data_IF_119238116082
#
_entry.id   IF_119238116082
#
_cell.length_a   1.000
_cell.length_b   1.000
_cell.length_c   1.000
_cell.angle_alpha   90.00
_cell.angle_beta   90.00
_cell.angle_gamma   90.00
#
_symmetry.space_group_name_H-M   'P 1'
#
loop_
_entity.id
_entity.type
_entity.pdbx_description
1 polymer ?
#
# COMPACT_ATOMS: atom_id res chain seq x y z
N UNK A 1 2.10 47.95 -8.42
CA UNK A 1 1.02 48.12 -7.79
C UNK A 1 -0.04 48.25 -8.67
N UNK A 2 -0.32 46.79 -8.80
CA UNK A 2 -2.02 47.19 -9.66
C UNK A 2 -2.77 46.16 -8.73
N UNK A 3 -3.72 46.64 -7.84
CA UNK A 3 -4.91 46.04 -7.52
C UNK A 3 -5.75 45.87 -8.33
N UNK A 4 -6.31 44.61 -8.76
CA UNK A 4 -7.47 44.93 -9.26
C UNK A 4 -8.29 43.10 -9.29
N UNK A 5 -9.21 43.42 -8.47
CA UNK A 5 -10.15 42.36 -8.22
C UNK A 5 -10.79 41.08 -7.97
N UNK A 6 -10.36 40.47 -6.94
CA UNK A 6 -11.34 39.74 -6.13
C UNK A 6 -12.54 39.43 -6.82
N UNK A 7 -12.74 38.41 -7.65
CA UNK A 7 -13.73 38.57 -7.96
C UNK A 7 -14.00 36.72 -8.26
N UNK A 8 -14.87 36.28 -7.27
CA UNK A 8 -15.77 34.72 -6.93
C UNK A 8 -14.96 33.64 -7.33
N UNK A 9 -14.35 33.51 -5.98
CA UNK A 9 -14.57 31.92 -5.99
C UNK A 9 -15.48 31.46 -5.58
N UNK A 10 -16.73 31.32 -6.33
CA UNK A 10 -17.78 29.81 -6.11
C UNK A 10 -17.45 29.04 -5.34
N UNK A 11 -16.60 28.59 -5.00
CA UNK A 11 -15.54 27.57 -4.13
C UNK A 11 -15.20 28.20 -2.38
N UNK A 12 -15.92 27.60 -1.69
CA UNK A 12 -15.21 28.33 -0.13
C UNK A 12 -13.64 27.85 -0.13
N UNK A 13 -13.18 28.83 0.87
CA UNK A 13 -11.82 28.95 1.19
C UNK A 13 -11.36 27.17 0.94
N UNK A 14 -12.17 26.91 2.37
CA UNK A 14 -11.87 25.61 2.68
C UNK A 14 -11.92 24.21 1.56
N UNK A 15 -12.61 24.17 1.07
CA UNK A 15 -13.02 23.27 -0.21
C UNK A 15 -11.65 23.67 -1.28
N UNK A 16 -11.66 24.94 -2.02
CA UNK A 16 -10.47 25.42 -2.53
C UNK A 16 -8.78 25.06 -2.09
N UNK A 17 -8.37 24.72 -0.47
CA UNK A 17 -7.32 24.16 -0.20
C UNK A 17 -7.44 22.37 -0.59
N UNK A 18 -8.81 21.39 -0.41
CA UNK A 18 -8.22 20.39 -0.80
C UNK A 18 -8.56 20.38 -2.11
N UNK A 19 -9.13 21.29 -3.29
CA UNK A 19 -8.90 21.36 -4.43
C UNK A 19 -7.45 21.03 -4.82
N UNK A 20 -6.56 22.04 -4.71
CA UNK A 20 -5.12 22.32 -4.44
C UNK A 20 -4.25 21.38 -4.26
N UNK A 21 -4.57 20.40 -3.32
CA UNK A 21 -4.26 19.71 -2.65
C UNK A 21 -4.46 18.14 -3.51
N UNK A 22 -5.53 18.05 -4.43
CA UNK A 22 -5.80 17.46 -5.80
C UNK A 22 -5.63 17.75 -6.88
N UNK A 23 -5.46 18.98 -7.35
CA UNK A 23 -5.18 19.39 -8.55
C UNK A 23 -4.22 20.53 -8.60
N UNK A 24 -2.42 20.60 -8.80
CA UNK A 24 -1.74 21.95 -8.62
C UNK A 24 -2.52 22.77 -9.47
N UNK A 25 -2.11 24.12 -9.46
CA UNK A 25 -2.40 25.65 -9.23
C UNK A 25 -3.13 25.66 -11.30
N UNK A 26 -1.91 25.44 -11.91
CA UNK A 26 -2.66 25.35 -13.39
C UNK A 26 -3.69 24.89 -13.53
N UNK A 27 -3.59 22.97 -13.40
CA UNK A 27 -4.88 22.04 -13.59
C UNK A 27 -5.92 22.82 -12.64
N UNK A 28 -6.05 23.44 -11.50
CA UNK A 28 -7.30 24.23 -10.89
C UNK A 28 -7.98 25.18 -11.53
N UNK A 29 -7.10 25.95 -12.27
CA UNK A 29 -7.07 27.24 -13.40
C UNK A 29 -7.94 26.87 -14.67
N UNK A 30 -7.73 25.40 -15.04
CA UNK A 30 -7.92 25.06 -16.46
C UNK A 30 -9.51 24.40 -16.43
N UNK A 31 -9.63 23.74 -15.16
CA UNK A 31 -10.75 23.18 -14.71
C UNK A 31 -11.57 23.56 -14.28
N UNK A 32 -11.15 24.68 -13.27
CA UNK A 32 -12.69 25.48 -12.65
C UNK A 32 -12.75 26.87 -12.71
N UNK A 33 -11.84 27.30 -13.15
CA UNK A 33 -11.68 28.51 -14.36
C UNK A 33 -12.17 28.53 -15.53
N UNK A 34 -11.31 27.61 -16.31
CA UNK A 34 -11.36 27.64 -18.00
C UNK A 34 -12.78 26.78 -17.96
N UNK A 35 -12.98 25.97 -17.02
CA UNK A 35 -14.39 24.78 -18.03
C UNK A 35 -14.17 24.03 -18.69
N UNK A 36 -12.71 23.85 -18.61
CA UNK A 36 -11.94 22.70 -19.64
C UNK A 36 -11.50 21.59 -19.39
N UNK A 37 -12.60 21.09 -18.54
CA UNK A 37 -12.51 19.61 -18.04
C UNK A 37 -11.88 18.52 -18.93
N UNK A 38 -11.78 18.23 -20.39
CA UNK A 38 -10.85 17.42 -21.23
C UNK A 38 -9.76 17.49 -20.96
N UNK A 39 -8.83 18.45 -20.69
CA UNK A 39 -7.59 18.62 -20.36
C UNK A 39 -6.88 17.39 -20.11
N UNK A 40 -6.31 16.22 -20.93
CA UNK A 40 -5.95 14.95 -20.79
C UNK A 40 -4.78 15.11 -19.47
N UNK A 41 -3.77 15.71 -19.67
CA UNK A 41 -2.50 16.23 -18.78
C UNK A 41 -3.03 16.33 -16.84
N UNK A 42 -4.05 17.58 -17.43
CA UNK A 42 -4.88 17.78 -15.70
C UNK A 42 -5.63 16.60 -15.16
N UNK A 43 -6.32 16.11 -16.27
CA UNK A 43 -7.41 15.11 -15.82
C UNK A 43 -6.91 13.82 -15.20
N UNK A 44 -5.43 13.34 -15.73
CA UNK A 44 -4.17 12.16 -15.34
C UNK A 44 -4.04 12.07 -14.17
N UNK A 45 -3.47 13.41 -13.64
CA UNK A 45 -2.91 13.96 -12.50
C UNK A 45 -4.20 13.87 -11.02
N UNK A 46 -5.08 14.54 -11.99
CA UNK A 46 -6.29 14.26 -10.76
C UNK A 46 -6.94 13.20 -10.59
N UNK A 47 -7.59 11.95 -11.03
CA UNK A 47 -7.47 11.00 -11.47
C UNK A 47 -6.36 10.49 -10.65
N UNK A 48 -5.26 10.22 -10.59
CA UNK A 48 -4.14 9.83 -9.95
C UNK A 48 -3.62 9.99 -8.79
N UNK A 49 -4.11 11.61 -8.03
CA UNK A 49 -4.04 11.77 -6.97
C UNK A 49 -5.40 11.50 -6.09
N UNK A 50 -6.32 11.30 -6.67
CA UNK A 50 -7.71 10.97 -6.22
C UNK A 50 -7.39 9.24 -5.89
N UNK A 51 -6.87 8.48 -6.95
CA UNK A 51 -7.06 7.16 -6.35
C UNK A 51 -5.66 6.67 -5.23
N UNK A 52 -4.43 7.72 -5.28
CA UNK A 52 -3.11 7.72 -4.11
C UNK A 52 -4.35 7.95 -3.11
N UNK A 53 -4.87 8.77 -2.58
CA UNK A 53 -5.81 9.18 -1.12
C UNK A 53 -6.73 7.92 -1.06
N UNK A 54 -7.15 7.33 -2.18
CA UNK A 54 -8.57 5.82 -1.93
C UNK A 54 -7.51 4.92 -1.70
N UNK A 55 -6.51 4.90 -1.76
CA UNK A 55 -5.33 3.77 -1.35
C UNK A 55 -5.01 4.14 0.45
N UNK A 56 -4.59 5.18 0.27
CA UNK A 56 -3.96 5.25 1.67
C UNK A 56 -5.33 5.47 2.39
N UNK A 57 -7.15 6.06 1.97
CA UNK A 57 -7.85 5.80 3.11
C UNK A 57 -8.26 4.56 3.53
N UNK A 58 -7.87 3.62 2.42
CA UNK A 58 -8.17 2.12 2.35
C UNK A 58 -7.08 1.11 3.16
N UNK A 59 -5.98 1.82 3.60
CA UNK A 59 -4.56 1.36 4.17
C UNK A 59 -5.05 1.40 5.86
N UNK A 60 -5.79 2.24 6.06
CA UNK A 60 -5.94 2.46 7.68
C UNK A 60 -7.41 1.28 7.93
N UNK A 61 -7.53 0.45 7.28
CA UNK A 61 -8.54 -0.61 7.83
C UNK A 61 -7.85 -1.95 7.39
N UNK A 62 -6.71 -2.05 7.02
CA UNK A 62 -6.16 -3.51 6.04
C UNK A 62 -5.69 -4.56 7.66
N UNK A 63 -5.01 -3.37 7.98
CA UNK A 63 -4.72 -4.69 9.29
C UNK A 63 -5.63 -4.64 10.68
N UNK A 64 -6.52 -3.82 10.86
CA UNK A 64 -7.40 -3.54 11.85
C UNK A 64 -7.96 -4.73 12.47
N UNK A 65 -8.65 -5.65 11.43
CA UNK A 65 -9.55 -6.78 11.34
C UNK A 65 -8.32 -8.21 12.00
N UNK A 66 -7.04 -7.87 11.41
CA UNK A 66 -6.23 -8.95 12.58
C UNK A 66 -5.62 -8.25 14.02
N UNK A 67 -5.61 -6.74 14.24
CA UNK A 67 -5.35 -6.26 15.32
C UNK A 67 -6.78 -6.39 16.47
N UNK A 68 -7.97 -6.68 16.04
CA UNK A 68 -9.03 -7.02 16.32
C UNK A 68 -9.23 -8.47 17.04
N UNK A 69 -8.29 -9.30 15.75
CA UNK A 69 -8.36 -11.18 16.05
C UNK A 69 -7.54 -10.77 17.39
N UNK A 70 -6.44 -10.67 17.29
CA UNK A 70 -5.34 -10.93 18.31
C UNK A 70 -6.06 -10.29 19.67
N UNK A 71 -6.17 -9.34 20.01
CA UNK A 71 -6.97 -8.48 20.97
C UNK A 71 -8.40 -9.65 21.55
N UNK A 72 -9.21 -9.97 20.77
CA UNK A 72 -9.94 -10.87 21.13
C UNK A 72 -9.70 -12.65 22.04
N UNK A 73 -8.61 -12.34 20.81
CA UNK A 73 -8.04 -14.27 21.25
C UNK A 73 -6.88 -14.11 22.56
N UNK A 74 -6.47 -12.53 22.81
CA UNK A 74 -5.48 -12.55 23.64
C UNK A 74 -4.14 -13.31 23.64
N UNK A 75 -3.89 -13.67 22.39
CA UNK A 75 -2.88 -14.66 21.87
C UNK A 75 -2.17 -14.13 20.95
N UNK A 76 -0.95 -13.93 20.34
CA UNK A 76 -0.63 -13.99 19.36
C UNK A 76 -0.02 -15.47 18.52
N UNK A 77 -0.60 -16.62 18.94
CA UNK A 77 -0.17 -18.10 18.23
C UNK A 77 -0.75 -17.68 16.71
N UNK A 78 -0.01 -18.12 16.52
CA UNK A 78 -0.10 -18.96 14.41
C UNK A 78 0.32 -16.80 13.78
N UNK A 79 1.16 -16.62 14.38
CA UNK A 79 1.59 -15.23 13.98
C UNK A 79 2.61 -15.32 14.41
N UNK A 80 3.61 -15.79 12.70
CA UNK A 80 5.30 -15.44 12.81
C UNK A 80 5.55 -13.88 12.68
N UNK A 81 6.44 -13.90 13.45
CA UNK A 81 7.08 -12.25 14.45
C UNK A 81 7.87 -12.21 12.84
N UNK A 82 9.00 -13.05 12.65
CA UNK A 82 9.75 -13.33 11.04
C UNK A 82 8.59 -12.46 9.93
N UNK A 83 7.92 -13.11 9.31
CA UNK A 83 6.81 -12.66 8.46
C UNK A 83 6.71 -11.56 9.11
N UNK A 84 6.35 -10.85 9.70
CA UNK A 84 5.87 -10.05 10.56
C UNK A 84 6.87 -8.56 9.83
N UNK A 85 8.22 -9.05 10.74
CA UNK A 85 9.33 -8.27 10.64
C UNK A 85 9.65 -7.92 8.57
N UNK A 86 9.55 -9.08 8.03
CA UNK A 86 9.64 -9.10 6.93
C UNK A 86 8.39 -7.80 6.17
N UNK A 87 7.32 -8.22 6.67
CA UNK A 87 6.51 -7.22 6.30
C UNK A 87 6.95 -5.74 6.64
N UNK A 88 7.21 -5.15 7.64
CA UNK A 88 7.43 -4.37 8.16
C UNK A 88 9.01 -3.96 7.72
N UNK A 89 10.14 -4.46 7.00
CA UNK A 89 10.99 -4.14 5.87
C UNK A 89 10.41 -3.54 4.56
N UNK A 90 10.01 -4.20 4.21
CA UNK A 90 9.26 -3.66 3.07
C UNK A 90 8.14 -2.54 3.16
N UNK A 91 7.85 -2.51 3.89
CA UNK A 91 6.49 -1.33 4.41
C UNK A 91 7.63 0.22 4.27
N UNK A 92 8.83 -0.18 5.55
CA UNK A 92 10.10 1.17 5.36
C UNK A 92 10.84 1.28 4.89
N UNK A 93 10.82 0.18 3.82
CA UNK A 93 12.01 0.40 2.46
C UNK A 93 11.27 1.44 1.65
N UNK A 94 9.74 1.39 1.46
CA UNK A 94 9.05 2.17 0.29
C UNK A 94 8.29 3.43 0.98
N UNK A 95 8.10 3.56 2.47
CA UNK A 95 8.13 4.71 3.13
C UNK A 95 9.23 5.86 3.05
N UNK A 96 10.50 5.44 3.22
CA UNK A 96 11.92 5.40 3.35
C UNK A 96 12.66 6.43 1.54
N UNK A 97 12.13 5.08 1.12
CA UNK A 97 12.59 5.59 -0.44
C UNK A 97 11.90 6.76 -0.91
N UNK A 98 10.54 7.04 -0.41
CA UNK A 98 9.61 7.51 -1.28
C UNK A 98 9.97 9.40 -0.36
N UNK A 99 10.19 8.87 0.97
CA UNK A 99 9.97 10.47 1.59
C UNK A 99 11.41 10.89 0.78
N UNK A 100 12.88 10.13 1.20
CA UNK A 100 13.87 10.38 0.72
C UNK A 100 14.01 11.45 -0.83
N UNK A 101 13.34 10.36 -1.70
CA UNK A 101 13.57 10.58 -3.25
C UNK A 101 12.15 12.49 -3.21
N UNK A 102 11.84 12.79 -2.23
CA UNK A 102 10.73 13.82 -2.21
C UNK A 102 9.73 13.76 -2.16
N UNK A 103 8.75 12.55 -2.90
CA UNK A 103 7.94 12.05 -3.25
C UNK A 103 6.47 12.60 -2.94
N UNK A 104 5.40 12.67 -3.79
CA UNK A 104 4.33 13.79 -2.96
C UNK A 104 3.74 12.31 -1.66
N UNK A 105 3.26 12.81 -0.50
CA UNK A 105 2.61 12.19 0.40
C UNK A 105 1.92 11.19 -0.11
N UNK A 106 0.70 11.66 -1.58
CA UNK A 106 0.51 10.33 -2.08
C UNK A 106 0.59 8.93 -2.81
N UNK A 107 2.18 9.10 -2.96
CA UNK A 107 2.96 7.85 -3.88
C UNK A 107 3.15 7.43 -2.51
N UNK A 108 3.53 7.72 -1.27
CA UNK A 108 3.47 6.49 -0.55
C UNK A 108 3.26 6.73 0.99
N UNK A 109 2.25 7.43 1.42
CA UNK A 109 1.39 7.73 2.30
C UNK A 109 1.07 6.83 3.30
N UNK A 110 0.40 5.24 2.04
CA UNK A 110 -0.15 4.35 2.56
C UNK A 110 0.89 3.62 3.47
N UNK A 111 1.87 3.61 3.27
CA UNK A 111 3.42 2.54 3.67
C UNK A 111 3.32 3.30 5.58
N UNK A 112 3.09 4.14 5.41
CA UNK A 112 3.08 4.98 6.63
C UNK A 112 2.43 4.48 7.94
N UNK A 113 0.66 4.33 6.67
CA UNK A 113 -0.64 3.66 8.00
C UNK A 113 -0.04 2.54 8.05
N UNK A 114 0.13 1.68 6.95
CA UNK A 114 0.06 0.29 7.49
C UNK A 114 1.97 -0.04 8.48
N UNK A 115 3.01 0.72 8.43
CA UNK A 115 3.89 0.57 8.99
C UNK A 115 3.51 0.41 10.93
N UNK A 116 2.97 1.60 10.77
CA UNK A 116 2.56 1.91 12.13
C UNK A 116 1.35 0.76 12.67
N UNK A 117 0.29 0.80 11.81
CA UNK A 117 -0.59 -0.95 12.52
C UNK A 117 0.26 -1.70 12.26
N UNK A 118 1.02 -2.33 11.39
CA UNK A 118 1.99 -3.72 11.70
C UNK A 118 3.07 -3.51 12.74
N UNK A 119 3.55 -2.69 13.29
CA UNK A 119 4.03 -2.28 14.16
C UNK A 119 3.07 -2.43 15.70
N UNK A 120 2.16 -2.32 15.78
CA UNK A 120 1.12 -2.32 16.42
C UNK A 120 1.16 -4.09 16.84
N UNK A 121 1.12 -4.54 15.55
CA UNK A 121 0.45 -6.33 15.78
C UNK A 121 1.51 -6.83 16.46
N UNK A 122 3.22 -6.17 16.05
CA UNK A 122 4.02 -6.68 16.23
C UNK A 122 4.41 -6.72 17.93
N UNK A 123 3.91 -5.83 18.34
CA UNK A 123 4.34 -5.69 19.58
C UNK A 123 3.07 -6.51 20.63
N UNK A 124 1.96 -6.24 20.21
CA UNK A 124 0.59 -6.93 20.98
C UNK A 124 1.26 -8.45 21.03
N UNK A 125 1.50 -9.05 19.52
CA UNK A 125 1.93 -10.49 19.91
C UNK A 125 3.26 -10.73 20.85
N UNK A 126 3.97 -9.91 20.96
CA UNK A 126 5.38 -9.71 21.99
C UNK A 126 4.64 -9.70 23.07
N UNK A 127 3.77 -8.89 23.42
CA UNK A 127 2.87 -8.67 24.87
C UNK A 127 2.22 -10.24 25.46
N UNK A 128 1.19 -10.73 24.41
CA UNK A 128 0.69 -12.30 24.58
C UNK A 128 1.16 -13.25 24.54
N UNK A 129 3.33 -13.16 24.48
CA UNK A 129 3.58 -14.10 24.41
C UNK A 129 4.40 -13.77 26.01
N UNK A 130 4.19 -12.81 26.67
CA UNK A 130 4.73 -12.38 28.06
C UNK A 130 6.10 -12.00 27.89
N UNK A 131 6.37 -11.04 27.00
CA UNK A 131 7.90 -10.78 26.35
C UNK A 131 7.69 -9.37 26.69
N UNK A 132 7.33 -8.37 27.06
CA UNK A 132 6.93 -7.04 27.04
C UNK A 132 8.47 -6.31 27.33
N UNK A 133 9.34 -6.79 27.47
CA UNK A 133 10.73 -6.21 27.30
C UNK A 133 11.17 -6.30 25.42
N UNK A 134 11.18 -7.49 24.95
CA UNK A 134 11.53 -8.47 23.86
C UNK A 134 10.38 -6.98 22.78
N UNK A 135 9.43 -6.61 23.19
CA UNK A 135 7.93 -5.88 22.60
C UNK A 135 8.61 -4.60 22.67
N UNK A 136 8.95 -4.29 23.73
CA UNK A 136 9.56 -2.61 24.01
C UNK A 136 10.70 -2.40 23.11
N UNK A 137 12.04 -3.21 23.49
CA UNK A 137 12.96 -3.14 22.52
C UNK A 137 12.94 -3.77 21.09
N UNK A 138 11.64 -4.16 20.27
CA UNK A 138 11.43 -4.17 19.17
C UNK A 138 11.05 -2.98 18.77
N UNK A 139 9.77 -2.03 19.40
CA UNK A 139 9.61 -0.82 18.60
C UNK A 139 10.63 -0.32 19.09
N UNK A 140 11.36 0.50 19.88
CA UNK A 140 12.54 1.27 19.94
C UNK A 140 13.69 1.16 19.30
N UNK A 141 14.07 -0.51 18.53
CA UNK A 141 15.05 -0.24 17.24
C UNK A 141 14.54 0.09 16.18
N UNK A 142 12.93 -0.19 16.12
CA UNK A 142 12.24 0.13 14.47
C UNK A 142 12.07 1.62 14.55
N UNK A 143 12.06 2.28 15.87
CA UNK A 143 11.83 3.56 15.59
C UNK A 143 13.19 4.14 15.37
N UNK A 144 14.09 3.80 16.21
CA UNK A 144 15.59 4.12 15.85
C UNK A 144 16.20 4.10 14.50
N UNK A 145 15.61 2.64 13.65
CA UNK A 145 16.16 2.47 12.73
C UNK A 145 15.12 3.55 11.65
N UNK A 146 14.15 3.98 11.64
CA UNK A 146 13.12 4.92 10.39
C UNK A 146 13.50 6.33 11.18
N UNK A 147 14.08 6.37 12.48
CA UNK A 147 14.55 7.90 12.62
C UNK A 147 16.05 8.11 11.86
N UNK A 148 16.82 7.22 11.61
CA UNK A 148 17.75 7.18 10.79
C UNK A 148 17.53 7.36 9.40
N UNK A 149 16.87 6.30 8.88
CA UNK A 149 16.50 6.20 7.25
C UNK A 149 15.54 7.16 6.90
N UNK A 150 14.89 8.25 7.39
CA UNK A 150 13.80 9.44 7.27
C UNK A 150 14.61 10.82 7.51
N UNK A 151 16.17 10.92 8.27
CA UNK A 151 17.02 11.79 8.27
C UNK A 151 17.52 12.00 7.10
N UNK A 152 18.26 13.40 6.90
CA UNK A 152 18.56 13.75 5.85
C UNK A 152 20.34 13.25 5.95
N UNK A 153 20.52 12.24 6.79
CA UNK A 153 21.80 11.47 6.88
C UNK A 153 21.91 9.63 6.03
N UNK A 154 20.41 9.63 6.07
CA UNK A 154 20.45 8.64 5.11
C UNK A 154 20.88 8.81 3.65
N UNK A 155 21.97 8.11 3.16
CA UNK A 155 22.10 7.93 1.69
C UNK A 155 21.39 7.24 1.06
N UNK A 156 21.07 8.04 -0.23
CA UNK A 156 19.91 7.54 -1.23
C UNK A 156 20.57 6.20 -1.70
N UNK A 157 21.16 6.29 -2.18
CA UNK A 157 21.81 4.52 -2.54
C UNK A 157 21.61 3.47 -1.13
N UNK A 158 21.06 3.63 -0.29
CA UNK A 158 21.00 2.94 0.70
C UNK A 158 19.50 2.61 0.49
N UNK A 159 18.47 3.62 0.46
CA UNK A 159 17.16 3.84 0.09
C UNK A 159 17.00 2.68 -0.80
N UNK A 160 17.63 3.24 -2.17
CA UNK A 160 17.46 2.42 -3.60
C UNK A 160 17.84 1.11 -3.51
N UNK A 161 18.95 0.35 -2.67
CA UNK A 161 19.03 -0.81 -2.21
C UNK A 161 17.56 -1.52 -1.18
N UNK A 162 17.57 -0.67 -0.30
CA UNK A 162 16.25 -1.54 0.99
C UNK A 162 14.89 -1.62 -0.10
N UNK A 163 14.68 -0.59 -1.04
CA UNK A 163 13.18 -0.78 -2.61
C UNK A 163 13.81 -1.93 -3.00
N UNK A 164 15.24 -1.60 -3.51
CA UNK A 164 15.07 -3.32 -4.14
C UNK A 164 15.15 -4.45 -3.41
N UNK A 165 15.46 -4.32 -2.68
CA UNK A 165 14.84 -5.37 -1.29
C UNK A 165 13.02 -6.00 -1.60
N UNK A 166 13.00 -4.61 -1.31
CA UNK A 166 11.38 -4.84 -1.11
C UNK A 166 10.51 -5.75 -2.45
N UNK A 167 11.21 -5.23 -3.69
CA UNK A 167 10.85 -5.80 -5.16
C UNK A 167 10.63 -7.12 -4.55
N UNK A 168 11.97 -7.83 -4.18
CA UNK A 168 12.38 -9.11 -4.21
C UNK A 168 11.42 -9.68 -3.39
N UNK A 169 11.21 -9.08 -2.46
CA UNK A 169 10.29 -9.62 -0.70
C UNK A 169 9.11 -10.08 -1.59
N UNK A 170 8.56 -8.62 -2.21
CA UNK A 170 7.00 -8.80 -3.12
C UNK A 170 7.03 -9.76 -3.85
N UNK A 171 8.36 -10.19 -4.61
CA UNK A 171 7.83 -11.45 -5.85
C UNK A 171 7.79 -12.19 -5.33
N UNK A 172 8.77 -13.04 -4.54
CA UNK A 172 8.86 -14.59 -4.18
C UNK A 172 7.80 -14.38 -3.11
N UNK A 173 7.28 -13.63 -2.03
CA UNK A 173 5.92 -14.03 -2.20
C UNK A 173 4.74 -14.53 -2.76
N UNK A 174 4.75 -13.52 -4.14
CA UNK A 174 3.88 -14.26 -4.77
C UNK A 174 4.20 -14.99 -5.67
N UNK A 175 5.53 -15.69 -6.09
CA UNK A 175 5.67 -16.93 -6.21
C UNK A 175 5.43 -18.19 -5.50
N UNK A 176 5.85 -18.18 -4.34
CA UNK A 176 5.65 -18.79 -3.87
C UNK A 176 3.80 -19.18 -3.26
N UNK A 177 3.51 -18.63 -3.61
CA UNK A 177 1.62 -18.57 -3.74
C UNK A 177 1.44 -18.86 -4.91
N UNK A 178 1.64 -18.86 -5.93
CA UNK A 178 1.59 -19.41 -7.21
C UNK A 178 1.98 -20.63 -7.55
N UNK A 179 2.93 -21.20 -6.45
CA UNK A 179 3.41 -22.27 -6.65
C UNK A 179 2.54 -23.85 -5.95
N UNK A 180 2.28 -22.96 -4.60
CA UNK A 180 1.80 -23.85 -4.16
C UNK A 180 0.18 -23.98 -4.83
N UNK A 181 -0.69 -22.95 -4.99
CA UNK A 181 -2.12 -22.94 -6.41
C UNK A 181 -1.84 -24.11 -7.13
N UNK A 182 -0.69 -24.20 -7.76
CA UNK A 182 -0.71 -25.27 -8.79
C UNK A 182 -0.27 -26.48 -8.18
N UNK A 183 0.57 -26.40 -7.00
CA UNK A 183 0.61 -27.84 -6.60
C UNK A 183 -0.68 -28.44 -6.00
N UNK A 184 -1.42 -27.64 -5.42
CA UNK A 184 -2.61 -28.08 -4.63
C UNK A 184 -3.85 -28.17 -5.46
N UNK A 185 -3.67 -28.21 -6.99
CA UNK A 185 -4.60 -28.11 -8.09
C UNK A 185 -5.57 -27.49 -7.37
N UNK A 186 -5.80 -26.12 -7.02
CA UNK A 186 -6.64 -25.30 -6.01
C UNK A 186 -5.93 -24.38 -4.98
N UNK A 187 -6.76 -23.37 -5.56
CA UNK A 187 -7.08 -21.91 -4.93
C UNK A 187 -7.11 -21.89 -2.91
N UNK A 188 -7.54 -23.11 -2.30
CA UNK A 188 -7.37 -23.09 -1.08
C UNK A 188 -8.48 -22.26 -0.12
N UNK A 189 -8.13 -21.51 1.01
CA UNK A 189 -8.84 -20.49 1.27
C UNK A 189 -8.16 -18.82 0.91
N UNK A 190 -8.21 -19.33 -0.42
CA UNK A 190 -7.68 -17.80 -0.68
C UNK A 190 -9.39 -16.96 -1.34
N UNK A 191 -9.26 -15.83 -1.20
CA UNK A 191 -10.61 -15.12 -1.18
C UNK A 191 -10.70 -14.11 -2.69
N UNK A 192 -11.66 -14.40 -3.34
CA UNK A 192 -11.57 -13.86 -4.99
C UNK A 192 -11.54 -12.54 -4.61
N UNK A 193 -12.19 -11.98 -3.90
CA UNK A 193 -12.50 -10.61 -3.44
C UNK A 193 -10.92 -10.04 -3.18
N UNK A 194 -9.72 -10.26 -2.47
CA UNK A 194 -8.58 -10.02 -1.80
C UNK A 194 -7.83 -10.21 -3.19
N UNK A 195 -7.93 -11.25 -4.37
CA UNK A 195 -7.13 -11.68 -5.38
C UNK A 195 -7.27 -10.52 -6.54
N UNK A 196 -8.35 -10.31 -6.85
CA UNK A 196 -8.44 -8.87 -7.56
C UNK A 196 -8.59 -7.88 -7.63
N UNK A 197 -8.76 -7.26 -5.38
CA UNK A 197 -8.34 -6.80 -5.03
C UNK A 197 -6.58 -5.81 -5.10
N UNK A 198 -6.08 -6.88 -4.62
CA UNK A 198 -4.52 -6.38 -4.95
C UNK A 198 -3.90 -6.77 -6.45
N UNK A 199 -4.96 -7.00 -7.76
CA UNK A 199 -4.47 -6.77 -8.37
C UNK A 199 -5.09 -5.78 -9.17
N UNK A 200 -6.24 -4.89 -8.95
CA UNK A 200 -6.75 -3.70 -9.28
C UNK A 200 -5.46 -2.52 -8.52
N UNK A 201 -5.60 -3.03 -7.13
CA UNK A 201 -4.89 -2.26 -6.41
C UNK A 201 -3.12 -1.90 -7.02
N UNK A 202 -2.36 -3.10 -7.45
CA UNK A 202 -1.27 -2.81 -7.99
C UNK A 202 -1.33 -2.17 -9.11
N UNK A 203 -2.16 -2.37 -10.21
CA UNK A 203 -2.33 -2.00 -11.63
C UNK A 203 -2.87 -0.29 -11.40
N UNK A 204 -3.36 0.61 -9.94
CA UNK A 204 -3.82 1.51 -9.66
C UNK A 204 -2.09 2.35 -9.19
N UNK A 205 -1.47 1.57 -8.55
CA UNK A 205 -0.51 1.78 -7.87
C UNK A 205 0.76 2.21 -9.32
N UNK A 206 0.78 1.28 -10.35
CA UNK A 206 1.52 1.38 -11.19
C UNK A 206 1.29 3.02 -12.03
N UNK A 207 -0.62 3.24 -12.52
CA UNK A 207 -0.77 4.70 -13.13
C UNK A 207 -0.42 5.77 -11.95
N UNK A 208 -0.76 5.99 -10.65
CA UNK A 208 -0.44 6.60 -9.52
C UNK A 208 1.74 7.23 -9.64
N UNK A 209 1.69 5.90 -9.49
CA UNK A 209 3.43 6.22 -9.50
C UNK A 209 3.99 6.97 -10.96
N UNK A 210 3.35 6.49 -11.90
CA UNK A 210 4.22 7.05 -13.31
C UNK A 210 3.53 8.78 -13.52
N UNK A 211 2.59 9.15 -12.77
CA UNK A 211 2.04 9.97 -12.79
C UNK A 211 2.40 10.97 -11.90
N UNK A 212 2.81 10.38 -10.39
CA UNK A 212 3.14 11.40 -9.18
C UNK A 212 5.23 11.02 -9.35
N UNK A 213 5.15 10.09 -9.31
CA UNK A 213 6.85 9.85 -9.10
C UNK A 213 7.59 9.94 -9.85
N UNK A 214 7.64 9.31 -11.17
CA UNK A 214 8.16 9.20 -12.69
C UNK A 214 9.35 8.11 -12.43
N UNK A 215 9.37 7.72 -11.09
CA UNK A 215 10.40 7.13 -11.00
C UNK A 215 10.61 5.44 -11.26
N UNK A 216 11.28 5.28 -12.00
CA UNK A 216 11.08 4.00 -13.16
C UNK A 216 11.01 2.16 -11.83
N UNK A 217 11.95 2.89 -10.60
CA UNK A 217 12.00 1.68 -9.80
C UNK A 217 11.13 1.76 -8.82
N UNK A 218 10.33 2.10 -8.59
CA UNK A 218 8.81 2.40 -7.81
C UNK A 218 8.06 1.72 -9.17
N UNK A 219 7.76 2.09 -9.97
CA UNK A 219 6.45 1.55 -11.34
C UNK A 219 6.59 0.28 -11.56
N UNK A 220 8.50 -0.06 -11.80
CA UNK A 220 9.28 -1.84 -12.01
C UNK A 220 8.89 -2.23 -10.50
N UNK A 221 9.05 -2.09 -9.47
CA UNK A 221 7.90 -2.62 -8.07
C UNK A 221 6.06 -3.07 -8.50
N UNK A 222 5.75 -1.92 -8.55
CA UNK A 222 4.42 -2.28 -8.76
C UNK A 222 3.83 -3.48 -10.33
N UNK A 223 4.87 -3.04 -11.30
CA UNK A 223 4.45 -3.99 -12.63
C UNK A 223 4.46 -5.30 -11.99
N UNK A 224 5.60 -5.44 -11.43
CA UNK A 224 6.03 -6.84 -10.66
C UNK A 224 5.11 -7.70 -10.14
N UNK A 225 5.14 -6.47 -8.89
CA UNK A 225 3.42 -6.70 -8.36
C UNK A 225 2.14 -7.25 -9.11
N UNK A 226 2.00 -6.82 -10.00
CA UNK A 226 0.38 -6.62 -10.96
C UNK A 226 0.69 -8.15 -12.00
N UNK A 227 1.97 -8.14 -12.45
CA UNK A 227 1.92 -9.52 -12.94
C UNK A 227 1.97 -10.86 -12.29
N UNK A 228 2.44 -10.71 -11.09
CA UNK A 228 2.50 -11.54 -10.07
C UNK A 228 0.83 -11.82 -9.51
N UNK A 229 0.44 -11.24 -9.06
CA UNK A 229 -0.89 -10.99 -8.79
C UNK A 229 -2.19 -11.44 -9.89
N UNK A 230 -1.75 -10.60 -11.33
CA UNK A 230 -2.59 -11.60 -12.64
C UNK A 230 -2.28 -13.45 -12.55
N UNK A 231 -1.05 -13.64 -12.20
CA UNK A 231 -1.19 -15.08 -12.58
C UNK A 231 -2.02 -15.50 -11.48
N UNK A 232 -1.49 -15.23 -10.46
CA UNK A 232 -2.52 -15.61 -9.08
C UNK A 232 -4.28 -15.53 -9.44
N UNK A 233 -5.07 -14.42 -9.97
CA UNK A 233 -5.88 -14.51 -10.55
C UNK A 233 -6.17 -15.10 -11.55
N UNK A 234 -5.55 -15.57 -12.60
CA UNK A 234 -5.98 -16.36 -13.63
C UNK A 234 -5.38 -17.95 -13.43
N UNK A 235 -4.91 -18.19 -12.17
CA UNK A 235 -4.69 -19.80 -11.05
C UNK A 235 -6.70 -19.91 -10.58
N UNK A 236 -6.70 -18.61 -10.18
CA UNK A 236 -8.36 -18.75 -9.28
C UNK A 236 -9.35 -19.29 -10.15
N UNK A 237 -9.52 -17.97 -11.46
CA UNK A 237 -10.34 -18.76 -12.38
C UNK A 237 -10.13 -20.21 -12.83
N UNK A 238 -9.26 -20.41 -13.40
CA UNK A 238 -8.80 -21.87 -13.86
C UNK A 238 -9.27 -23.08 -12.38
N UNK A 239 -8.64 -23.41 -11.55
CA UNK A 239 -9.44 -23.79 -10.46
C UNK A 239 -10.72 -23.69 -9.56
N UNK A 240 -11.04 -22.68 -10.00
CA UNK A 240 -12.57 -22.54 -9.75
C UNK A 240 -13.50 -23.77 -9.67
N UNK A 241 -13.29 -24.33 -10.41
CA UNK A 241 -14.05 -25.97 -10.83
C UNK A 241 -13.22 -26.76 -10.36
N UNK A 242 -11.93 -27.01 -9.93
CA UNK A 242 -11.43 -27.87 -9.66
C UNK A 242 -11.85 -28.88 -8.20
N UNK A 243 -12.09 -29.98 -8.18
CA UNK A 243 -12.13 -31.21 -6.86
C UNK A 243 -11.78 -30.31 -5.18
N UNK A 244 -10.43 -29.82 -5.48
CA UNK A 244 -9.78 -29.60 -4.43
C UNK A 244 -10.74 -27.78 -3.71
N UNK A 245 -11.46 -27.18 -4.66
CA UNK A 245 -12.22 -26.18 -3.55
C UNK A 245 -13.34 -26.25 -3.53
N UNK A 246 -14.57 -27.31 -4.09
CA UNK A 246 -15.42 -28.05 -3.71
C UNK A 246 -15.76 -28.58 -2.18
N UNK A 247 -14.63 -28.79 -1.78
CA UNK A 247 -14.76 -29.68 0.05
C UNK A 247 -15.52 -28.62 0.45
N UNK A 248 -14.92 -27.59 0.29
CA UNK A 248 -15.44 -26.39 1.65
C UNK A 248 -16.96 -25.81 0.94
N UNK A 249 -17.33 -25.90 -0.43
CA UNK A 249 -18.64 -25.44 -0.58
C UNK A 249 -19.67 -26.64 0.14
N UNK A 250 -19.47 -27.84 0.55
CA UNK A 250 -20.50 -29.49 0.66
C UNK A 250 -20.51 -28.88 2.44
N UNK A 251 -19.46 -28.48 3.25
CA UNK A 251 -19.41 -28.24 4.62
C UNK A 251 -20.01 -26.43 4.95
N UNK A 252 -20.55 -26.00 4.11
CA UNK A 252 -21.59 -24.41 3.97
C UNK A 252 -23.02 -24.69 3.81
N UNK A 253 -22.92 -26.29 3.63
CA UNK A 253 -24.48 -26.54 3.77
C UNK A 253 -25.01 -27.85 4.49
N UNK A 254 -23.86 -28.11 5.31
CA UNK A 254 -24.55 -28.50 6.68
C UNK A 254 -24.17 -28.73 7.75
#
# INVERSE_FOLDING_TARGET
>A
MVASNATETFIPAFIAVWLKLLAPDECYDEFFVKFNILHVPCLKILISKCLGYAIITGSFIVKVPQIIKIMRAKSGEGINLISVTLELFAISAAWAYGAGHKFPFSAYGEAIFMAFQTVVIAFLVCIYSEQLAKGLAYVSVYVGIMGFLLSPSAPLGLLAVLQAGNIFTVSVSKLIQAVTNYRNSGTGQLSVITVYMLLFGSTARIFTSIQETGDTMVVLTYIVAAICNSIVAVQFVYYWNSPGTNINASKKNL
#
